data_IF_347087198570
#
_entry.id   IF_347087198570
#
_cell.length_a   1.000
_cell.length_b   1.000
_cell.length_c   1.000
_cell.angle_alpha   90.00
_cell.angle_beta   90.00
_cell.angle_gamma   90.00
#
_symmetry.space_group_name_H-M   'P 1'
#
loop_
_entity.id
_entity.type
_entity.pdbx_description
1 polymer ?
#
# COMPACT_ATOMS: atom_id res chain seq x y z
N UNK A 1 1.71 29.41 -9.66
CA UNK A 1 2.00 27.57 -10.24
C UNK A 1 0.55 27.23 -10.13
N UNK A 2 0.72 26.08 -11.03
CA UNK A 2 -0.45 24.97 -10.36
C UNK A 2 -0.08 24.23 -9.42
N UNK A 3 -0.96 23.70 -9.14
CA UNK A 3 -1.13 22.78 -8.14
C UNK A 3 -1.29 21.22 -8.80
N UNK A 4 -0.21 20.34 -7.92
CA UNK A 4 -0.62 18.92 -8.53
C UNK A 4 -1.36 18.60 -6.82
N UNK A 5 -2.51 18.08 -7.14
CA UNK A 5 -3.59 17.49 -6.37
C UNK A 5 -3.43 16.35 -5.64
N UNK A 6 -2.75 15.53 -4.51
CA UNK A 6 -2.42 14.15 -4.70
C UNK A 6 -3.12 13.25 -3.99
N UNK A 7 -4.15 12.45 -4.36
CA UNK A 7 -4.90 11.72 -3.02
C UNK A 7 -4.37 10.11 -2.49
N UNK A 8 -4.08 10.16 -1.43
CA UNK A 8 -3.44 9.33 -0.57
C UNK A 8 -4.77 8.83 0.41
N UNK A 9 -3.98 7.25 0.62
CA UNK A 9 -5.07 6.98 1.65
C UNK A 9 -4.88 6.35 2.82
N UNK A 10 -5.16 7.63 4.07
CA UNK A 10 -4.48 7.53 4.93
C UNK A 10 -5.16 6.74 6.49
N UNK A 11 -3.81 6.43 7.21
CA UNK A 11 -2.59 5.77 7.31
C UNK A 11 -2.38 4.75 6.96
N UNK A 12 -1.26 4.76 6.02
CA UNK A 12 -0.73 3.50 5.68
C UNK A 12 1.23 3.66 5.82
N UNK A 13 1.80 4.00 6.39
CA UNK A 13 2.63 4.00 6.57
C UNK A 13 3.71 2.51 5.83
N UNK A 14 5.02 2.95 5.66
CA UNK A 14 5.67 3.48 5.22
C UNK A 14 5.24 4.90 4.23
N UNK A 15 4.53 4.42 3.86
CA UNK A 15 3.79 4.92 2.15
C UNK A 15 2.93 6.14 2.20
N UNK A 16 2.24 6.42 3.15
CA UNK A 16 2.06 7.80 3.58
C UNK A 16 1.01 8.20 4.85
N UNK A 17 1.24 8.92 5.94
CA UNK A 17 0.82 9.12 6.88
C UNK A 17 1.02 10.55 6.99
N UNK A 18 0.01 11.24 8.74
CA UNK A 18 0.65 12.45 9.33
C UNK A 18 1.59 12.47 10.05
N UNK A 19 2.53 13.25 10.84
CA UNK A 19 3.18 13.63 11.36
C UNK A 19 3.05 15.13 12.13
N UNK A 20 3.49 15.35 13.79
CA UNK A 20 3.47 16.47 13.81
C UNK A 20 3.87 17.62 12.78
N UNK A 21 4.46 17.51 11.77
CA UNK A 21 5.13 18.32 11.05
C UNK A 21 4.85 18.22 9.68
N UNK A 22 3.76 17.31 9.32
CA UNK A 22 2.98 17.46 7.98
C UNK A 22 2.85 15.72 7.55
N UNK A 23 2.41 15.64 6.37
CA UNK A 23 3.04 14.36 5.47
C UNK A 23 3.79 14.04 5.38
N UNK A 24 4.38 12.18 5.55
CA UNK A 24 5.23 11.73 5.35
C UNK A 24 5.11 10.72 4.80
N UNK A 25 6.20 10.08 4.52
CA UNK A 25 6.33 8.64 3.96
C UNK A 25 6.71 8.60 2.44
N UNK A 26 6.86 7.55 2.04
CA UNK A 26 7.87 7.31 0.39
C UNK A 26 6.54 8.41 -0.70
N UNK A 27 5.40 7.76 -0.69
CA UNK A 27 4.75 8.14 -1.74
C UNK A 27 4.70 10.22 -1.43
N UNK A 28 4.64 10.32 -0.35
CA UNK A 28 4.38 11.54 -0.49
C UNK A 28 5.80 12.64 -1.04
N UNK A 29 6.80 11.73 -0.28
CA UNK A 29 8.51 12.26 -0.59
C UNK A 29 8.96 12.08 -2.19
N UNK A 30 8.40 11.41 -2.60
CA UNK A 30 7.90 11.02 -4.35
C UNK A 30 7.65 11.89 -4.87
N UNK A 31 5.88 12.15 -4.92
CA UNK A 31 5.37 13.01 -5.30
C UNK A 31 5.78 14.60 -5.21
N UNK A 32 6.35 14.58 -4.02
CA UNK A 32 7.01 16.05 -3.51
C UNK A 32 8.04 16.66 -4.62
N UNK A 33 8.73 15.75 -4.78
CA UNK A 33 10.12 15.93 -5.72
C UNK A 33 9.62 15.77 -7.07
N UNK A 34 8.53 15.09 -7.62
CA UNK A 34 7.82 14.95 -8.79
C UNK A 34 7.36 16.67 -9.24
N UNK A 35 6.65 16.85 -8.24
CA UNK A 35 5.73 18.40 -8.27
C UNK A 35 7.10 19.26 -8.36
N UNK A 36 8.54 19.71 -7.94
CA UNK A 36 9.09 20.19 -8.17
C UNK A 36 9.98 20.37 -9.57
N UNK A 37 9.82 18.97 -9.98
CA UNK A 37 10.50 18.56 -11.45
C UNK A 37 9.53 19.45 -12.12
N UNK A 38 8.24 18.91 -11.90
CA UNK A 38 7.10 19.64 -12.66
C UNK A 38 6.84 21.16 -12.61
N UNK A 39 7.51 21.51 -12.04
CA UNK A 39 7.07 23.81 -11.47
C UNK A 39 5.94 23.39 -11.02
N UNK A 40 5.56 22.91 -10.40
CA UNK A 40 3.94 22.40 -9.55
C UNK A 40 4.38 22.68 -8.19
N UNK A 41 3.82 23.46 -7.44
CA UNK A 41 3.07 23.00 -5.93
C UNK A 41 2.14 21.93 -5.99
N UNK A 42 2.57 21.10 -4.44
CA UNK A 42 2.07 20.03 -4.22
C UNK A 42 1.03 19.65 -2.89
N UNK A 43 -0.10 19.38 -3.03
CA UNK A 43 -1.04 19.20 -2.21
C UNK A 43 -1.59 17.90 -1.91
N UNK A 44 -1.57 17.22 -0.61
CA UNK A 44 -1.95 16.34 -0.15
C UNK A 44 -3.37 16.46 0.35
N UNK A 45 -4.61 15.41 -0.66
CA UNK A 45 -6.25 15.24 -0.43
C UNK A 45 -6.17 13.97 0.34
N UNK A 46 -6.31 13.66 1.22
CA UNK A 46 -6.51 12.40 2.04
C UNK A 46 -7.79 11.71 1.29
N UNK A 47 -7.85 10.65 1.29
CA UNK A 47 -8.82 9.41 1.37
C UNK A 47 -9.44 8.73 2.41
N UNK A 48 -10.45 8.58 2.91
CA UNK A 48 -11.19 8.80 4.36
C UNK A 48 -12.16 7.57 4.47
N UNK A 49 -12.10 6.93 2.74
CA UNK A 49 -13.31 6.28 2.86
C UNK A 49 -12.81 4.40 3.67
N UNK A 50 -14.25 3.85 3.88
CA UNK A 50 -13.78 2.74 4.55
C UNK A 50 -13.23 1.37 3.26
N UNK A 51 -13.29 1.31 2.26
CA UNK A 51 -12.79 0.90 0.93
C UNK A 51 -12.09 1.56 0.44
N UNK A 52 -10.54 0.60 0.01
CA UNK A 52 -9.63 1.61 -0.60
C UNK A 52 -9.77 2.07 -2.07
N UNK A 53 -10.74 0.76 -2.81
CA UNK A 53 -11.08 1.16 -3.91
C UNK A 53 -11.89 2.41 -4.53
N UNK A 54 -12.33 2.67 -3.34
CA UNK A 54 -13.19 4.34 -3.44
C UNK A 54 -12.51 5.61 -3.78
N UNK A 55 -11.24 5.24 -3.82
CA UNK A 55 -10.15 6.41 -4.39
C UNK A 55 -10.15 6.39 -5.90
N UNK A 56 -10.27 5.33 -6.66
CA UNK A 56 -10.70 5.59 -7.76
C UNK A 56 -11.67 6.65 -8.39
N UNK A 57 -12.57 6.41 -7.91
CA UNK A 57 -13.94 7.25 -7.98
C UNK A 57 -13.57 8.66 -7.81
N UNK A 58 -13.02 8.98 -6.84
CA UNK A 58 -12.67 10.39 -6.15
C UNK A 58 -11.48 10.99 -7.14
N UNK A 59 -11.03 9.90 -7.83
CA UNK A 59 -10.00 10.31 -9.18
C UNK A 59 -10.20 11.02 -10.01
N UNK A 60 -11.63 10.33 -10.45
CA UNK A 60 -12.23 10.17 -11.70
C UNK A 60 -13.09 11.50 -11.68
N UNK A 61 -13.83 11.45 -10.40
CA UNK A 61 -14.57 12.82 -9.97
C UNK A 61 -13.56 14.39 -10.05
N UNK A 62 -13.05 14.09 -10.28
CA UNK A 62 -11.87 15.24 -9.87
C UNK A 62 -11.39 15.67 -8.67
N UNK A 63 -11.48 15.24 -7.46
CA UNK A 63 -10.97 15.56 -6.34
C UNK A 63 -9.74 15.88 -6.52
N UNK A 64 -8.72 14.80 -7.07
CA UNK A 64 -7.40 14.93 -7.15
C UNK A 64 -6.70 14.67 -8.26
N UNK A 65 -5.56 14.69 -8.86
CA UNK A 65 -5.37 14.97 -10.42
C UNK A 65 -4.29 13.93 -10.48
N UNK A 66 -3.68 12.90 -9.50
CA UNK A 66 -3.09 11.78 -9.62
C UNK A 66 -3.18 10.92 -8.37
N UNK A 67 -2.95 9.82 -7.86
CA UNK A 67 -3.10 9.26 -6.46
C UNK A 67 -1.49 8.57 -6.55
N UNK A 68 -1.08 8.32 -5.11
CA UNK A 68 0.12 7.86 -4.83
C UNK A 68 -0.09 7.62 -3.51
N UNK A 69 -0.21 6.16 -3.19
CA UNK A 69 -1.03 5.40 -1.66
C UNK A 69 -0.56 3.96 -2.28
N UNK A 70 0.64 3.94 -2.08
CA UNK A 70 0.96 2.37 -2.13
C UNK A 70 0.33 1.46 -3.01
N UNK A 71 0.02 1.53 -4.24
CA UNK A 71 -1.00 1.47 -5.40
C UNK A 71 -0.63 0.48 -6.10
N UNK A 72 -1.28 -0.77 -5.51
CA UNK A 72 -0.71 -1.85 -6.47
C UNK A 72 -1.45 -2.22 -7.83
N UNK A 73 -0.80 -2.01 -9.04
CA UNK A 73 -1.29 -2.09 -10.28
C UNK A 73 -1.93 -3.56 -10.65
N UNK A 74 -3.52 -3.41 -11.05
CA UNK A 74 -3.98 -4.63 -11.20
C UNK A 74 -5.01 -4.39 -12.33
N UNK A 75 -5.18 -5.24 -12.83
CA UNK A 75 -6.34 -5.32 -14.19
C UNK A 75 -7.40 -4.29 -13.93
N UNK A 76 -7.95 -4.34 -13.00
CA UNK A 76 -9.23 -4.09 -12.25
C UNK A 76 -9.12 -2.31 -12.20
N UNK A 77 -7.83 -2.01 -11.76
CA UNK A 77 -7.39 -0.94 -11.49
C UNK A 77 -7.19 0.07 -12.34
N UNK A 78 -6.45 -0.50 -13.43
CA UNK A 78 -6.20 -0.35 -14.82
C UNK A 78 -7.19 0.24 -15.83
N UNK A 79 -8.30 -0.49 -14.96
CA UNK A 79 -9.48 -0.13 -16.23
C UNK A 79 -10.05 0.94 -15.91
N UNK A 80 -9.93 1.41 -14.20
CA UNK A 80 -10.29 2.81 -13.86
C UNK A 80 -9.63 4.12 -13.81
N UNK A 81 -8.05 3.86 -14.17
CA UNK A 81 -7.13 4.46 -14.08
C UNK A 81 -5.74 4.58 -14.94
N UNK A 82 -5.23 5.41 -15.46
CA UNK A 82 -3.66 4.93 -16.09
C UNK A 82 -2.34 5.41 -14.94
N UNK A 83 -1.67 4.03 -15.15
CA UNK A 83 -0.54 4.03 -14.27
C UNK A 83 0.54 4.61 -15.01
N UNK A 84 1.54 5.32 -14.27
CA UNK A 84 2.73 5.14 -14.50
C UNK A 84 3.36 4.04 -14.39
N UNK A 85 4.89 4.08 -15.03
CA UNK A 85 5.68 2.91 -14.75
C UNK A 85 5.89 2.71 -13.46
N UNK A 86 5.87 1.15 -12.77
CA UNK A 86 5.72 0.59 -11.47
C UNK A 86 6.95 1.93 -10.87
N UNK A 87 7.25 2.02 -9.62
CA UNK A 87 8.26 3.04 -8.87
C UNK A 87 8.94 1.79 -7.81
N UNK A 88 8.24 0.79 -7.20
CA UNK A 88 8.41 -0.41 -6.72
C UNK A 88 7.94 -1.63 -7.20
N UNK A 89 8.42 -2.55 -6.62
CA UNK A 89 8.06 -4.05 -6.90
C UNK A 89 7.89 -4.86 -5.10
N UNK A 90 6.64 -5.18 -4.41
CA UNK A 90 6.51 -5.70 -3.28
C UNK A 90 5.56 -7.04 -3.39
N UNK A 91 5.37 -7.43 -2.27
CA UNK A 91 4.23 -8.48 -2.15
C UNK A 91 3.43 -8.75 -1.19
N UNK A 92 2.22 -8.88 -0.77
CA UNK A 92 1.25 -9.69 0.51
C UNK A 92 2.60 -10.08 1.52
N UNK A 93 2.24 -10.11 2.83
CA UNK A 93 3.25 -10.76 3.99
C UNK A 93 2.07 -10.93 4.56
N UNK A 94 2.42 -11.92 5.92
CA UNK A 94 1.57 -12.89 6.65
C UNK A 94 1.93 -11.86 8.57
N UNK A 95 1.20 -11.11 8.99
CA UNK A 95 1.66 -10.71 10.61
C UNK A 95 0.24 -11.86 11.27
N UNK A 96 1.48 -12.62 12.63
CA UNK A 96 1.05 -13.43 14.05
C UNK A 96 1.34 -12.53 14.68
N UNK A 97 0.91 -13.23 15.94
CA UNK A 97 0.65 -13.07 17.39
C UNK A 97 1.79 -14.22 17.86
N UNK A 98 3.02 -14.23 17.77
CA UNK A 98 3.54 -15.22 17.75
C UNK A 98 4.08 -15.89 19.15
N UNK A 99 3.17 -15.43 19.84
CA UNK A 99 3.05 -15.96 21.42
C UNK A 99 1.73 -16.53 21.34
N UNK A 100 0.18 -16.28 20.48
CA UNK A 100 -0.99 -17.31 20.92
C UNK A 100 -0.32 -18.31 19.53
N UNK A 101 0.34 -17.66 18.34
CA UNK A 101 0.22 -18.59 16.82
C UNK A 101 1.77 -18.83 17.32
N UNK A 102 2.49 -19.85 17.73
CA UNK A 102 3.90 -19.96 17.50
C UNK A 102 3.74 -21.02 16.48
N UNK A 103 2.61 -21.65 16.32
CA UNK A 103 2.90 -23.02 14.97
C UNK A 103 2.72 -22.36 13.72
N UNK A 104 2.19 -20.83 13.72
CA UNK A 104 2.26 -20.26 12.38
C UNK A 104 3.54 -19.36 12.00
N UNK A 105 3.65 -20.26 11.22
CA UNK A 105 5.40 -19.84 9.93
C UNK A 105 4.70 -19.42 8.69
N UNK A 106 3.51 -19.72 8.08
CA UNK A 106 3.08 -18.78 6.77
C UNK A 106 1.89 -19.40 6.62
N UNK A 107 1.48 -18.97 5.33
CA UNK A 107 -0.12 -19.06 4.29
C UNK A 107 -0.05 -20.83 4.54
N UNK A 108 0.47 -21.53 4.75
CA UNK A 108 0.77 -22.97 4.91
C UNK A 108 -0.29 -23.53 5.95
N UNK A 109 -0.15 -22.71 7.17
CA UNK A 109 -0.32 -23.21 8.41
C UNK A 109 -1.98 -22.43 8.79
N UNK A 110 -2.31 -21.98 7.90
CA UNK A 110 -3.58 -21.23 8.30
C UNK A 110 -4.72 -22.07 8.34
N UNK A 111 -4.89 -23.27 8.34
CA UNK A 111 -6.17 -23.89 8.08
C UNK A 111 -6.90 -24.18 9.47
N UNK A 112 -8.19 -23.72 9.32
CA UNK A 112 -9.03 -23.43 10.57
C UNK A 112 -8.61 -22.07 11.05
N UNK A 113 -8.13 -21.16 10.67
CA UNK A 113 -7.46 -19.71 11.37
C UNK A 113 -8.41 -19.00 10.68
N UNK A 114 -8.30 -17.95 11.11
CA UNK A 114 -9.27 -16.59 10.53
C UNK A 114 -8.27 -15.30 10.05
N UNK A 115 -8.27 -14.57 8.90
CA UNK A 115 -7.18 -14.12 8.32
C UNK A 115 -7.91 -13.03 7.98
N UNK A 116 -7.44 -11.97 8.89
CA UNK A 116 -7.44 -10.50 8.84
C UNK A 116 -7.12 -9.54 7.38
N UNK A 117 -8.21 -8.72 6.55
CA UNK A 117 -7.44 -7.86 5.79
C UNK A 117 -8.42 -6.42 5.83
N UNK A 118 -7.71 -5.68 5.17
CA UNK A 118 -8.38 -5.21 4.77
C UNK A 118 -9.39 -4.38 3.49
N UNK A 119 -10.44 -3.80 3.68
CA UNK A 119 -11.50 -3.80 2.59
C UNK A 119 -10.81 -2.79 1.33
N UNK A 120 -10.87 -3.75 0.10
CA UNK A 120 -10.28 -3.00 -1.46
C UNK A 120 -9.05 -3.09 -1.24
N UNK A 121 -7.90 -3.74 -0.17
CA UNK A 121 -6.98 -4.40 -0.59
C UNK A 121 -6.45 -4.91 -1.26
N UNK A 122 -5.27 -5.22 -1.77
CA UNK A 122 -5.16 -6.41 -2.94
C UNK A 122 -4.66 -7.96 -2.08
N UNK A 123 -4.34 -8.03 -0.67
CA UNK A 123 -4.37 -9.07 0.39
C UNK A 123 -5.90 -9.79 0.55
N UNK A 124 -7.23 -9.11 0.22
CA UNK A 124 -8.51 -9.80 0.32
C UNK A 124 -8.46 -10.69 -0.77
N UNK A 125 -8.56 -10.72 -1.85
CA UNK A 125 -8.72 -11.51 -3.00
C UNK A 125 -7.96 -12.92 -2.88
N UNK A 126 -6.11 -12.84 -2.31
CA UNK A 126 -5.55 -13.83 -1.35
C UNK A 126 -6.00 -14.19 -0.47
N UNK A 127 -6.73 -13.89 0.30
CA UNK A 127 -7.45 -14.71 1.71
C UNK A 127 -8.53 -15.22 1.48
N UNK A 128 -9.40 -14.83 0.42
CA UNK A 128 -10.03 -15.16 0.24
C UNK A 128 -9.92 -16.82 -0.87
N UNK A 129 -9.05 -16.70 -1.61
CA UNK A 129 -8.57 -17.81 -2.30
C UNK A 129 -8.46 -18.96 -1.34
N UNK A 130 -7.36 -18.90 -0.05
CA UNK A 130 -7.34 -19.28 0.94
C UNK A 130 -8.46 -19.92 1.67
N UNK A 131 -9.25 -19.30 2.05
CA UNK A 131 -10.78 -19.84 2.21
C UNK A 131 -11.32 -20.47 1.31
N UNK A 132 -11.76 -20.57 0.14
CA UNK A 132 -12.09 -21.10 -1.35
C UNK A 132 -11.43 -22.35 -1.31
N UNK A 133 -10.10 -22.77 -0.98
CA UNK A 133 -8.93 -23.89 -1.03
C UNK A 133 -9.06 -24.38 0.39
N UNK A 134 -10.02 -24.08 1.32
CA UNK A 134 -10.15 -24.75 2.84
C UNK A 134 -8.75 -24.91 3.50
N UNK A 135 -8.05 -23.41 3.05
CA UNK A 135 -6.73 -23.82 3.64
C UNK A 135 -6.82 -22.32 4.82
N UNK A 136 -7.97 -21.87 4.67
CA UNK A 136 -7.66 -21.05 6.01
C UNK A 136 -9.91 -20.97 6.47
N UNK A 137 -9.69 -20.60 7.72
CA UNK A 137 -11.83 -21.08 7.78
C UNK A 137 -12.45 -19.90 7.30
N UNK A 138 -11.94 -18.57 7.81
CA UNK A 138 -12.70 -17.39 7.39
C UNK A 138 -11.59 -16.03 6.91
N UNK A 139 -12.13 -15.54 5.95
CA UNK A 139 -11.43 -13.75 5.91
C UNK A 139 -12.47 -12.88 7.01
N UNK A 140 -11.66 -11.99 7.58
CA UNK A 140 -12.28 -10.93 8.58
C UNK A 140 -11.81 -9.61 7.44
N UNK A 141 -12.59 -9.03 7.36
CA UNK A 141 -12.19 -7.51 6.37
C UNK A 141 -12.59 -6.07 7.44
N UNK A 142 -11.50 -5.60 7.57
CA UNK A 142 -11.80 -4.45 8.52
C UNK A 142 -11.71 -3.09 7.73
N UNK A 143 -12.51 -2.09 7.82
CA UNK A 143 -11.95 -0.53 6.82
C UNK A 143 -10.74 -0.22 6.92
N UNK A 144 -10.69 0.47 5.48
CA UNK A 144 -9.20 0.68 5.21
C UNK A 144 -8.47 1.63 6.38
N UNK A 145 -9.23 2.29 6.83
CA UNK A 145 -8.62 3.13 8.40
C UNK A 145 -8.24 2.53 9.17
N UNK A 146 -8.92 0.87 9.46
CA UNK A 146 -9.16 0.16 10.77
C UNK A 146 -7.88 -0.48 10.80
N UNK A 147 -6.70 -0.32 10.29
CA UNK A 147 -5.38 -0.55 10.47
C UNK A 147 -5.12 -1.22 11.67
N UNK A 148 -4.51 -0.37 12.68
CA UNK A 148 -4.43 -0.52 14.32
C UNK A 148 -5.32 -1.66 14.87
N UNK A 149 -6.75 -1.33 14.72
CA UNK A 149 -7.57 -2.55 15.27
C UNK A 149 -7.68 -3.86 14.72
N UNK A 150 -7.12 -3.81 13.33
CA UNK A 150 -6.90 -5.45 12.97
C UNK A 150 -5.74 -6.17 13.30
N UNK A 151 -4.06 -4.94 13.94
CA UNK A 151 -3.40 -5.18 14.75
C UNK A 151 -3.85 -5.36 16.22
N UNK A 152 -4.28 -4.66 16.74
CA UNK A 152 -4.62 -5.36 18.28
C UNK A 152 -6.07 -6.72 18.19
N UNK A 153 -6.42 -6.49 16.83
CA UNK A 153 -7.16 -8.02 17.18
C UNK A 153 -6.54 -9.38 16.83
N UNK A 154 -5.49 -8.87 16.08
CA UNK A 154 -4.19 -10.06 16.52
C UNK A 154 -3.89 -10.47 17.71
N UNK A 155 -4.15 -9.43 18.59
CA UNK A 155 -3.80 -10.31 20.02
C UNK A 155 -4.54 -10.50 20.83
N UNK A 156 -5.92 -10.06 20.38
CA UNK A 156 -7.12 -9.88 21.26
C UNK A 156 -7.80 -11.40 20.71
N UNK A 157 -7.24 -11.83 19.68
CA UNK A 157 -8.35 -13.39 19.24
C UNK A 157 -9.41 -12.94 18.15
N UNK A 158 -9.66 -11.45 17.64
CA UNK A 158 -9.89 -11.01 16.70
C UNK A 158 -10.02 -11.58 15.13
N UNK A 159 -8.93 -11.92 14.82
CA UNK A 159 -8.49 -12.87 14.59
C UNK A 159 -6.95 -13.08 14.49
N UNK A 160 -6.50 -14.16 13.65
CA UNK A 160 -5.41 -15.19 13.91
C UNK A 160 -3.99 -14.91 13.02
N UNK A 161 -4.40 -14.00 12.07
CA UNK A 161 -3.09 -13.53 10.71
C UNK A 161 -3.98 -12.50 10.68
N UNK A 162 -2.70 -11.50 9.81
CA UNK A 162 -3.37 -10.38 8.93
C UNK A 162 -2.03 -10.21 8.16
N UNK A 163 -3.00 -10.01 6.79
CA UNK A 163 -2.33 -10.06 5.52
C UNK A 163 -2.56 -8.35 5.02
N UNK A 164 -0.97 -7.80 4.46
CA UNK A 164 -1.12 -6.67 3.77
C UNK A 164 0.46 -6.56 3.39
N UNK A 165 0.71 -5.69 2.47
CA UNK A 165 2.35 -5.03 1.87
C UNK A 165 3.11 -5.42 2.78
N UNK A 166 4.36 -5.75 2.53
CA UNK A 166 5.39 -5.88 3.25
C UNK A 166 6.53 -5.43 3.89
N UNK A 167 6.10 -3.78 3.31
CA UNK A 167 6.67 -2.36 4.00
C UNK A 167 5.74 -1.99 5.21
N UNK A 168 4.24 -2.11 4.72
CA UNK A 168 3.34 -1.75 5.66
C UNK A 168 3.29 -3.05 7.00
N UNK A 169 3.88 -4.07 7.31
CA UNK A 169 3.50 -5.32 8.22
C UNK A 169 4.99 -4.81 8.87
N UNK A 170 5.83 -4.73 8.14
CA UNK A 170 7.59 -4.21 8.56
C UNK A 170 7.54 -2.95 9.26
N UNK A 171 6.47 -1.72 8.85
CA UNK A 171 6.33 -0.58 9.85
C UNK A 171 5.62 -0.71 11.11
N UNK A 172 4.87 -1.60 11.10
CA UNK A 172 3.55 -1.88 12.16
C UNK A 172 4.25 -3.09 13.25
N UNK A 173 4.88 -4.00 12.84
CA UNK A 173 5.58 -4.34 13.86
C UNK A 173 6.76 -3.89 15.06
N UNK A 174 7.00 -2.84 14.12
CA UNK A 174 7.75 -1.97 15.31
C UNK A 174 7.42 -1.15 15.96
N UNK A 175 8.21 -1.86 17.48
CA UNK A 175 7.80 -1.76 18.83
C UNK A 175 6.58 -2.40 19.42
N UNK A 176 6.27 -2.96 18.20
CA UNK A 176 4.94 -4.30 18.82
C UNK A 176 5.65 -6.00 18.89
N UNK A 177 6.13 -6.33 19.86
CA UNK A 177 7.29 -7.53 20.57
C UNK A 177 6.65 -8.52 20.41
N UNK A 178 5.19 -8.86 20.64
CA UNK A 178 4.20 -10.24 20.15
C UNK A 178 3.88 -10.35 18.83
N UNK A 179 4.25 -9.28 17.80
CA UNK A 179 3.70 -9.18 16.63
C UNK A 179 4.75 -9.82 15.96
N UNK A 180 4.82 -10.57 14.48
CA UNK A 180 5.84 -11.12 13.59
C UNK A 180 5.36 -11.12 12.19
N UNK A 181 6.38 -10.84 11.60
CA UNK A 181 6.32 -11.46 10.25
C UNK A 181 6.65 -12.50 9.94
N UNK A 182 5.36 -13.13 9.84
CA UNK A 182 5.79 -14.87 10.13
C UNK A 182 6.32 -15.52 8.02
N UNK A 183 5.89 -14.73 7.13
CA UNK A 183 6.20 -14.82 5.89
C UNK A 183 5.97 -13.62 4.77
N UNK A 184 7.28 -13.47 3.96
CA UNK A 184 7.36 -12.19 2.98
C UNK A 184 7.14 -12.89 1.28
N UNK A 185 6.54 -12.29 0.13
CA UNK A 185 6.42 -12.95 -1.22
C UNK A 185 5.62 -13.44 -1.32
N UNK A 186 4.28 -13.54 -0.35
CA UNK A 186 2.92 -14.00 -0.81
C UNK A 186 2.44 -13.93 -2.01
N UNK A 187 2.81 -12.80 -2.58
CA UNK A 187 2.56 -12.33 -4.00
C UNK A 187 3.54 -11.51 -4.97
N UNK A 188 3.53 -11.45 -6.12
CA UNK A 188 4.53 -10.09 -6.55
C UNK A 188 3.53 -8.79 -7.25
N UNK A 189 3.90 -7.99 -6.89
CA UNK A 189 3.11 -6.62 -6.75
C UNK A 189 3.40 -5.80 -7.58
N UNK A 190 3.30 -5.04 -7.96
CA UNK A 190 3.92 -3.77 -8.69
C UNK A 190 3.10 -2.72 -8.03
N UNK A 191 4.04 -1.44 -7.13
CA UNK A 191 3.27 -0.33 -6.94
C UNK A 191 3.60 0.82 -7.92
N UNK A 192 2.49 1.72 -8.17
CA UNK A 192 2.43 3.02 -8.90
C UNK A 192 1.79 4.12 -8.67
N UNK A 193 2.02 5.39 -9.25
CA UNK A 193 0.89 6.32 -9.13
C UNK A 193 0.38 6.31 -10.54
N UNK A 194 -1.03 6.94 -10.23
CA UNK A 194 -1.71 6.34 -11.39
C UNK A 194 -2.43 7.83 -11.03
N UNK A 195 -3.00 8.33 -12.48
CA UNK A 195 -3.69 9.56 -13.35
C UNK A 195 -5.54 8.84 -13.49
N UNK A 196 -5.88 9.75 -13.44
CA UNK A 196 -7.17 10.04 -14.38
C UNK A 196 -7.27 9.25 -15.72
N UNK A 197 -8.47 8.24 -15.58
CA UNK A 197 -8.20 7.35 -17.03
C UNK A 197 -8.20 8.93 -18.22
N UNK A 198 -7.60 8.43 -19.15
CA UNK A 198 -7.31 9.43 -20.75
C UNK A 198 -6.64 10.71 -20.48
N UNK A 199 -5.83 10.72 -18.72
CA UNK A 199 -5.14 12.14 -18.70
C UNK A 199 -3.34 11.44 -19.38
N UNK A 200 -3.46 11.30 -20.61
CA UNK A 200 -2.42 10.70 -20.98
C UNK A 200 -0.99 11.67 -21.09
N UNK A 201 -1.19 13.20 -20.57
CA UNK A 201 -0.23 13.81 -20.57
C UNK A 201 -0.14 14.34 -18.94
N UNK A 202 -0.87 14.05 -18.19
CA UNK A 202 -0.31 14.01 -16.46
C UNK A 202 0.38 12.84 -16.59
N UNK A 203 -0.17 11.35 -16.80
CA UNK A 203 0.68 10.58 -16.95
C UNK A 203 1.72 10.71 -17.36
N UNK A 204 2.07 10.90 -18.55
CA UNK A 204 3.50 11.06 -18.91
C UNK A 204 4.56 11.96 -18.54
N UNK A 205 4.04 12.96 -17.71
CA UNK A 205 4.72 14.45 -17.09
C UNK A 205 5.40 13.46 -15.86
N UNK A 206 4.20 13.06 -15.19
CA UNK A 206 4.66 12.79 -13.63
C UNK A 206 5.57 11.20 -14.48
N UNK A 207 5.38 10.35 -15.20
CA UNK A 207 6.34 9.10 -15.79
C UNK A 207 7.69 9.90 -16.05
N UNK A 208 7.61 10.63 -16.30
CA UNK A 208 9.12 11.32 -16.92
C UNK A 208 10.46 11.60 -16.42
N UNK A 209 9.25 12.33 -14.91
CA UNK A 209 9.77 13.12 -13.57
C UNK A 209 10.65 12.04 -12.99
N UNK A 210 9.75 10.65 -12.79
CA UNK A 210 9.79 9.57 -12.32
C UNK A 210 11.17 8.59 -12.79
N UNK A 211 11.26 8.70 -14.13
CA UNK A 211 11.96 8.17 -15.39
C UNK A 211 13.58 8.66 -14.52
N UNK A 212 13.70 10.67 -14.56
CA UNK A 212 14.67 11.34 -14.26
C UNK A 212 14.84 10.85 -12.58
N UNK A 213 13.99 10.86 -11.52
CA UNK A 213 14.89 10.21 -10.40
C UNK A 213 14.93 8.76 -10.43
N UNK A 214 14.67 7.68 -11.10
CA UNK A 214 15.56 6.70 -11.36
C UNK A 214 16.62 6.61 -11.74
N UNK A 215 16.83 7.41 -12.94
CA UNK A 215 18.32 8.44 -13.35
C UNK A 215 19.24 8.58 -12.60
N UNK A 216 18.76 9.30 -11.79
CA UNK A 216 19.94 10.22 -10.85
C UNK A 216 20.33 8.92 -9.17
N UNK A 217 19.43 8.54 -9.20
CA UNK A 217 19.48 7.41 -7.81
C UNK A 217 18.87 7.92 -6.66
N UNK A 218 17.93 8.79 -7.30
CA UNK A 218 16.88 9.46 -5.86
C UNK A 218 16.31 8.47 -5.73
N UNK A 219 15.23 7.59 -6.71
CA UNK A 219 14.31 6.56 -6.59
C UNK A 219 14.83 5.50 -5.94
N UNK A 220 16.09 5.32 -5.59
CA UNK A 220 16.31 4.60 -5.03
C UNK A 220 17.10 4.90 -3.54
N UNK A 221 17.25 5.90 -3.62
CA UNK A 221 17.71 6.08 -1.91
C UNK A 221 16.05 6.23 -1.54
N UNK A 222 15.00 6.89 -1.87
CA UNK A 222 13.54 7.02 -1.81
C UNK A 222 13.25 5.59 -0.88
N UNK A 223 13.48 4.56 -1.83
CA UNK A 223 12.83 3.17 -1.71
C UNK A 223 13.59 2.39 -0.49
N UNK A 224 14.89 2.92 -0.48
CA UNK A 224 16.08 1.96 0.69
C UNK A 224 15.64 2.86 2.05
N UNK A 225 15.28 4.33 2.06
CA UNK A 225 15.00 4.88 2.96
C UNK A 225 13.73 4.35 3.77
N UNK A 226 12.95 4.54 2.97
CA UNK A 226 10.59 4.21 3.63
C UNK A 226 10.82 2.74 3.61
N UNK A 227 11.02 1.93 2.49
CA UNK A 227 10.20 0.63 2.27
C UNK A 227 11.15 -0.69 3.01
N UNK A 228 12.68 -0.64 2.75
CA UNK A 228 13.86 -1.23 3.17
C UNK A 228 13.66 -2.72 2.54
N UNK A 229 13.73 -4.27 3.08
CA UNK A 229 13.74 -4.81 2.12
C UNK A 229 12.66 -5.24 1.86
N UNK A 230 11.56 -4.50 2.30
CA UNK A 230 9.98 -4.67 1.95
C UNK A 230 9.64 -4.52 0.38
N UNK A 231 10.43 -3.97 0.29
CA UNK A 231 10.40 -3.54 -1.42
C UNK A 231 11.62 -3.50 -2.69
N UNK A 232 11.10 -3.47 -3.99
CA UNK A 232 12.55 -3.51 -4.66
C UNK A 232 12.68 -2.80 -5.71
N UNK A 233 13.67 -1.94 -6.62
CA UNK A 233 13.03 -1.21 -7.75
C UNK A 233 12.71 -2.24 -8.27
N UNK A 234 12.01 -1.67 -10.05
CA UNK A 234 11.88 -2.47 -10.93
C UNK A 234 12.91 -2.88 -11.79
N UNK A 235 12.76 -4.03 -12.64
CA UNK A 235 13.91 -3.87 -13.29
C UNK A 235 14.03 -3.16 -14.22
#
# INVERSE_FOLDING_TARGET
MSTLRVGAALPDPPFEFLTSDGPAGFDIALVQRIAGMLGREWRLVPYTGSDFNGIFAGLDAGRYDCVASGTTITPGREAKADFCTPYAISGQSLVVDVIRNPDVHGIADLKGLVVGVQQGNTSQPVAEKLVAENRAARVRVYAYHEIEQALDDLTSGGCDAFMKLAPVTAWFVRGRPRLGVVQTGITVEHLGICVRKGDIALRDAIGGAQAALAADGTLASLVKQWLGAGAMLPS
#
